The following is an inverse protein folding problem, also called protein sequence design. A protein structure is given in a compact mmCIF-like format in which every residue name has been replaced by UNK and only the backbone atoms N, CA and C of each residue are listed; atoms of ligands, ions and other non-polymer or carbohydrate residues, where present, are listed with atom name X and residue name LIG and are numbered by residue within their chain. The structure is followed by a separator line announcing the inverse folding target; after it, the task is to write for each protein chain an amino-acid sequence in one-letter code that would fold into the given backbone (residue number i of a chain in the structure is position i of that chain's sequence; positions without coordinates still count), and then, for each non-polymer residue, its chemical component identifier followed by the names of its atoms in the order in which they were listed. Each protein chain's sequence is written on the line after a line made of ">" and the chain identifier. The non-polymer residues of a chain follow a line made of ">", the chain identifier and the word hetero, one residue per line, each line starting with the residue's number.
data_IF_739479536447
#
_entry.id   IF_739479536447
#
_cell.length_a   1.000
_cell.length_b   1.000
_cell.length_c   1.000
_cell.angle_alpha   90.00
_cell.angle_beta   90.00
_cell.angle_gamma   90.00
#
_symmetry.space_group_name_H-M   'P 1'
#
loop_
_entity.id
_entity.type
_entity.pdbx_description
1 polymer ?
#
# COMPACT_ATOMS: atom_id res chain seq x y z
N UNK A 1 -33.59 16.72 49.56
CA UNK A 1 -32.58 15.02 50.00
C UNK A 1 -32.99 13.92 48.61
N UNK A 2 -33.92 13.42 48.36
CA UNK A 2 -33.87 12.51 47.36
C UNK A 2 -33.80 12.84 45.79
N UNK A 3 -34.16 14.43 45.58
CA UNK A 3 -33.86 14.81 44.31
C UNK A 3 -31.85 14.85 43.68
N UNK A 4 -31.79 15.13 44.97
CA UNK A 4 -29.99 15.49 45.23
C UNK A 4 -29.52 13.74 44.84
N UNK A 5 -29.83 12.96 45.66
CA UNK A 5 -29.42 11.32 45.19
C UNK A 5 -29.64 10.91 43.90
N UNK A 6 -30.34 11.43 43.00
CA UNK A 6 -30.91 11.05 42.23
C UNK A 6 -30.51 11.33 40.87
N UNK A 7 -30.13 12.62 40.99
CA UNK A 7 -28.88 13.08 40.20
C UNK A 7 -27.89 12.91 39.90
N UNK A 8 -27.54 12.71 41.50
CA UNK A 8 -25.86 12.18 41.45
C UNK A 8 -25.44 10.81 40.75
N UNK A 9 -26.85 9.86 41.16
CA UNK A 9 -26.97 8.57 40.33
C UNK A 9 -26.73 8.70 38.85
N UNK A 10 -27.42 9.90 38.33
CA UNK A 10 -27.42 10.11 37.02
C UNK A 10 -26.34 10.37 36.39
N UNK A 11 -25.48 10.94 37.23
CA UNK A 11 -24.37 11.27 36.41
C UNK A 11 -22.79 10.40 36.96
N UNK A 12 -23.13 9.77 37.83
CA UNK A 12 -22.54 8.34 37.84
C UNK A 12 -22.48 7.47 36.99
N UNK A 13 -23.82 7.10 36.77
CA UNK A 13 -24.40 6.10 35.48
C UNK A 13 -23.79 6.82 33.94
N UNK A 14 -23.87 8.42 33.77
CA UNK A 14 -23.67 8.18 32.37
C UNK A 14 -21.92 8.39 32.17
N UNK A 15 -20.98 8.32 33.20
CA UNK A 15 -19.61 8.56 33.48
C UNK A 15 -19.18 7.25 33.43
N UNK A 16 -20.09 6.10 33.77
CA UNK A 16 -19.63 4.67 33.58
C UNK A 16 -20.03 4.49 32.21
N UNK A 17 -21.27 4.84 31.28
CA UNK A 17 -21.61 4.42 29.64
C UNK A 17 -20.29 5.41 29.25
N UNK A 18 -20.05 6.70 29.59
CA UNK A 18 -18.70 7.20 28.84
C UNK A 18 -17.71 6.32 29.19
N UNK A 19 -17.75 5.82 30.36
CA UNK A 19 -15.97 5.31 30.17
C UNK A 19 -16.43 3.55 29.38
N UNK A 20 -17.68 3.34 29.52
CA UNK A 20 -17.36 1.91 28.63
C UNK A 20 -17.36 2.57 27.35
N UNK A 21 -18.14 3.02 26.35
CA UNK A 21 -18.09 3.75 25.34
C UNK A 21 -16.73 4.10 24.69
N UNK A 22 -15.76 4.53 25.92
CA UNK A 22 -14.22 5.02 25.78
C UNK A 22 -13.50 3.55 25.54
N UNK A 23 -13.66 2.62 26.38
CA UNK A 23 -13.17 1.66 26.32
C UNK A 23 -13.92 0.54 24.91
N UNK A 24 -14.84 0.57 24.79
CA UNK A 24 -14.89 0.08 23.75
C UNK A 24 -14.43 0.34 22.39
N UNK A 25 -14.26 1.66 22.46
CA UNK A 25 -13.56 2.95 20.95
C UNK A 25 -12.38 2.71 20.71
N UNK A 26 -11.57 2.51 22.16
CA UNK A 26 -9.54 2.23 22.18
C UNK A 26 -9.73 0.25 21.44
N UNK A 27 -10.62 -0.32 21.99
CA UNK A 27 -10.63 -1.40 21.90
C UNK A 27 -11.00 -1.75 20.06
N UNK A 28 -11.65 -1.48 19.51
CA UNK A 28 -12.12 -1.85 18.52
C UNK A 28 -11.36 -0.97 16.78
N UNK A 29 -10.33 0.33 17.98
CA UNK A 29 -8.97 0.68 16.83
C UNK A 29 -7.74 -0.39 16.58
N UNK A 30 -7.78 -0.20 18.40
CA UNK A 30 -6.57 -1.79 17.76
C UNK A 30 -7.05 -3.01 17.52
N UNK A 31 -7.99 -3.76 17.56
CA UNK A 31 -8.28 -4.42 16.92
C UNK A 31 -8.28 -4.74 15.06
N UNK A 32 -8.58 -2.93 15.14
CA UNK A 32 -8.74 -2.86 13.47
C UNK A 32 -6.97 -2.47 13.07
N UNK A 33 -6.62 -2.18 13.88
CA UNK A 33 -4.72 -1.69 13.54
C UNK A 33 -3.99 -2.80 13.29
N UNK A 34 -4.40 -3.86 14.23
CA UNK A 34 -4.13 -5.52 14.49
C UNK A 34 -4.10 -6.32 12.68
N UNK A 35 -5.58 -6.16 12.75
CA UNK A 35 -6.23 -7.05 11.82
C UNK A 35 -5.46 -6.11 10.01
N UNK A 36 -5.47 -5.02 10.40
CA UNK A 36 -4.23 -4.42 8.78
C UNK A 36 -2.95 -4.70 9.11
N UNK A 37 -2.45 -4.66 9.69
CA UNK A 37 -1.12 -5.24 10.19
C UNK A 37 -1.11 -7.00 9.99
N UNK A 38 -1.88 -7.88 10.30
CA UNK A 38 -1.86 -9.04 10.15
C UNK A 38 -2.64 -9.38 8.43
N UNK A 39 -2.99 -8.57 7.80
CA UNK A 39 -2.85 -8.40 6.82
C UNK A 39 -2.19 -8.72 5.25
N UNK A 40 -1.71 -7.71 6.01
CA UNK A 40 -0.48 -6.68 5.50
C UNK A 40 0.87 -8.31 5.24
N UNK A 41 0.93 -8.33 6.57
CA UNK A 41 2.14 -9.29 6.84
C UNK A 41 2.00 -10.56 6.03
N UNK A 42 0.28 -10.70 5.80
CA UNK A 42 0.15 -12.31 4.66
C UNK A 42 0.32 -12.44 3.61
N UNK A 43 -0.19 -11.11 3.49
CA UNK A 43 0.33 -10.79 1.76
C UNK A 43 1.91 -10.50 0.95
N UNK A 44 3.00 -9.87 1.86
CA UNK A 44 4.17 -9.50 1.98
C UNK A 44 5.14 -10.98 2.79
N UNK A 45 4.51 -11.73 2.46
CA UNK A 45 5.09 -12.93 3.00
C UNK A 45 6.45 -13.22 2.56
N UNK A 46 6.39 -13.46 0.80
CA UNK A 46 7.22 -13.59 0.45
C UNK A 46 8.77 -12.80 0.48
N UNK A 47 8.02 -11.46 1.05
CA UNK A 47 9.21 -10.15 0.80
C UNK A 47 10.05 -10.43 2.51
N UNK A 48 9.07 -11.23 3.18
CA UNK A 48 10.15 -11.51 4.18
C UNK A 48 11.04 -12.60 4.96
N UNK A 49 10.90 -13.75 4.01
CA UNK A 49 11.12 -14.93 3.27
C UNK A 49 12.49 -15.05 2.11
N UNK A 50 13.27 -13.86 1.86
CA UNK A 50 14.52 -13.78 1.64
C UNK A 50 14.93 -13.10 0.28
N UNK A 51 13.64 -12.31 -0.45
CA UNK A 51 13.65 -11.29 -1.30
C UNK A 51 12.52 -10.83 -1.56
N UNK A 52 13.69 -9.38 -1.23
CA UNK A 52 13.33 -8.17 -0.83
C UNK A 52 12.76 -7.74 -2.79
N UNK A 53 13.20 -8.14 -3.76
CA UNK A 53 12.35 -7.93 -4.83
C UNK A 53 10.87 -8.55 -4.63
N UNK A 54 10.43 -9.36 -3.95
CA UNK A 54 9.19 -9.74 -4.33
C UNK A 54 8.18 -8.87 -3.68
N UNK A 55 8.34 -7.81 -3.29
CA UNK A 55 6.87 -7.27 -2.82
C UNK A 55 5.80 -7.30 -3.87
N UNK A 56 4.63 -7.53 -2.97
CA UNK A 56 3.57 -7.85 -4.06
C UNK A 56 2.74 -6.41 -4.18
N UNK A 57 1.98 -6.17 -4.79
CA UNK A 57 1.10 -5.01 -5.12
C UNK A 57 0.26 -4.96 -4.10
N UNK A 58 0.05 -3.89 -3.31
CA UNK A 58 -0.82 -3.80 -2.29
C UNK A 58 -1.48 -2.81 -2.21
N UNK A 59 -2.41 -2.25 -2.03
CA UNK A 59 -3.61 -0.77 -2.20
C UNK A 59 -3.69 -0.63 -0.73
N UNK A 60 -3.99 0.38 0.08
CA UNK A 60 -5.11 1.20 0.69
C UNK A 60 -6.67 0.62 0.53
N UNK A 61 -6.80 0.67 -0.96
CA UNK A 61 -8.19 -0.14 -1.14
C UNK A 61 -9.01 -1.24 -1.15
N UNK A 62 -7.67 -2.22 -1.36
CA UNK A 62 -7.53 -3.58 -1.58
C UNK A 62 -7.72 -3.90 -0.05
N UNK A 63 -6.73 -3.25 1.18
CA UNK A 63 -6.71 -3.42 2.52
C UNK A 63 -7.96 -3.01 3.35
N UNK A 64 -8.84 -2.18 2.54
CA UNK A 64 -9.78 -1.17 3.47
C UNK A 64 -10.83 -2.37 3.05
N UNK A 65 -11.29 -2.77 1.78
CA UNK A 65 -12.09 -3.63 1.29
C UNK A 65 -12.10 -5.22 1.94
N UNK A 66 -10.91 -5.50 2.35
CA UNK A 66 -10.67 -6.72 2.71
C UNK A 66 -11.35 -6.73 3.94
N UNK A 67 -11.31 -5.61 5.23
CA UNK A 67 -11.39 -5.21 6.35
C UNK A 67 -12.67 -5.29 6.71
N UNK A 68 -13.12 -4.59 5.75
CA UNK A 68 -14.39 -3.81 5.66
C UNK A 68 -14.23 -2.41 6.44
N UNK A 69 -13.42 -1.19 5.95
CA UNK A 69 -13.56 -0.29 6.54
C UNK A 69 -13.45 1.02 5.47
N UNK A 70 -13.33 2.02 5.72
CA UNK A 70 -13.01 3.09 4.85
C UNK A 70 -11.34 2.92 4.14
N UNK A 71 -10.96 3.29 3.46
CA UNK A 71 -9.26 3.53 2.77
C UNK A 71 -8.70 4.60 3.34
N UNK A 72 -9.57 5.86 3.89
CA UNK A 72 -9.07 6.74 4.55
C UNK A 72 -8.50 6.90 6.07
N UNK A 73 -9.14 5.24 6.56
CA UNK A 73 -8.62 5.01 7.95
C UNK A 73 -7.69 4.18 7.61
N UNK A 74 -7.05 3.54 6.89
CA UNK A 74 -6.26 2.40 6.46
C UNK A 74 -5.13 3.46 6.66
N UNK A 75 -5.08 4.26 5.69
CA UNK A 75 -4.28 5.37 5.53
C UNK A 75 -4.04 6.35 6.68
N UNK A 76 -4.64 6.47 7.69
CA UNK A 76 -3.97 6.91 8.83
C UNK A 76 -3.91 6.03 9.74
N UNK A 77 -3.98 4.61 9.82
CA UNK A 77 -3.67 3.74 10.42
C UNK A 77 -2.16 3.52 10.37
N UNK A 78 -1.65 3.69 8.97
CA UNK A 78 -0.59 3.17 8.26
C UNK A 78 0.58 4.54 8.89
N UNK A 79 0.23 6.11 9.26
CA UNK A 79 0.77 6.65 8.48
C UNK A 79 1.56 6.87 9.68
N UNK A 80 2.06 6.44 10.85
CA UNK A 80 3.20 6.61 11.71
C UNK A 80 3.15 4.88 12.26
N UNK A 81 3.29 4.25 11.61
CA UNK A 81 3.10 2.57 12.20
C UNK A 81 4.48 2.53 11.25
N UNK A 82 4.96 1.39 12.58
CA UNK A 82 6.24 0.66 12.22
C UNK A 82 6.31 -0.63 12.21
N UNK A 83 6.82 -1.92 11.84
CA UNK A 83 6.92 -3.39 11.93
C UNK A 83 8.19 -3.71 12.05
N UNK A 84 8.42 -4.45 13.13
CA UNK A 84 9.67 -5.08 13.74
C UNK A 84 9.79 -6.21 12.38
N UNK A 85 10.87 -6.95 12.07
CA UNK A 85 11.09 -7.30 10.73
C UNK A 85 12.75 -8.51 10.79
N UNK A 86 12.66 -9.43 10.35
CA UNK A 86 14.33 -9.90 10.81
C UNK A 86 15.38 -8.56 9.74
N UNK A 87 14.88 -7.93 9.00
CA UNK A 87 15.75 -7.08 8.00
C UNK A 87 15.63 -5.66 9.01
N UNK A 88 15.21 -5.67 9.91
CA UNK A 88 15.08 -4.15 10.88
C UNK A 88 13.80 -3.77 11.33
N UNK A 89 13.53 -2.87 11.59
CA UNK A 89 12.43 -1.96 11.80
C UNK A 89 12.18 -0.95 10.87
N UNK A 90 11.11 -1.12 9.90
CA UNK A 90 10.53 -0.64 9.01
C UNK A 90 9.69 0.01 8.56
N UNK A 91 9.10 1.34 8.30
CA UNK A 91 7.65 1.65 8.03
C UNK A 91 6.84 0.65 7.67
N UNK A 92 5.26 0.34 8.03
CA UNK A 92 4.68 -0.16 7.47
C UNK A 92 3.99 -0.24 6.54
N UNK A 93 3.92 1.52 5.87
CA UNK A 93 3.65 2.18 4.73
C UNK A 93 4.77 1.75 3.67
N UNK A 94 5.90 1.11 4.24
CA UNK A 94 6.96 0.87 3.32
C UNK A 94 6.79 -0.88 2.03
N UNK A 95 5.48 -1.50 2.89
CA UNK A 95 5.21 -2.48 2.43
C UNK A 95 4.26 -2.48 1.49
N UNK A 96 3.78 -1.30 1.30
CA UNK A 96 2.43 -0.95 -0.06
C UNK A 96 2.94 -0.80 -1.35
N UNK A 97 2.80 -1.23 -2.28
CA UNK A 97 2.73 -0.65 -4.15
C UNK A 97 2.14 -0.51 -4.17
N UNK A 98 1.64 0.62 -4.83
CA UNK A 98 0.59 0.34 -6.24
C UNK A 98 0.57 -0.13 -7.26
N UNK A 99 -0.01 -0.48 -7.99
CA UNK A 99 0.07 -0.97 -9.48
C UNK A 99 -0.07 -0.19 -10.48
N UNK A 100 1.24 -0.31 -11.51
CA UNK A 100 1.40 0.83 -12.15
C UNK A 100 0.24 0.47 -13.31
N UNK A 101 0.23 -0.60 -13.87
CA UNK A 101 -1.26 -1.01 -14.99
C UNK A 101 -2.65 -1.53 -14.79
N UNK A 102 -3.38 -1.62 -15.16
CA UNK A 102 -4.98 -1.31 -14.62
C UNK A 102 -5.25 -2.89 -15.23
N UNK A 103 -4.53 -3.60 -16.10
CA UNK A 103 -4.78 -5.47 -16.15
C UNK A 103 -3.51 -6.52 -15.80
N UNK A 104 -2.41 -5.67 -15.20
CA UNK A 104 -1.74 -6.47 -14.59
C UNK A 104 -0.99 -5.96 -13.46
N UNK A 105 -0.95 -7.09 -12.59
CA UNK A 105 -0.43 -6.30 -10.93
C UNK A 105 1.26 -6.20 -11.28
N UNK A 106 1.98 -4.69 -11.37
CA UNK A 106 2.86 -4.57 -12.01
C UNK A 106 3.51 -3.41 -10.80
N UNK A 107 4.58 -3.13 -10.15
CA UNK A 107 5.12 -2.82 -9.16
C UNK A 107 5.79 -1.04 -10.00
N UNK A 108 6.26 -0.30 -9.66
CA UNK A 108 6.76 0.61 -9.92
C UNK A 108 8.41 0.40 -10.78
N UNK A 109 8.90 -0.76 -9.49
CA UNK A 109 10.30 -1.31 -9.28
C UNK A 109 10.47 -2.02 -10.75
N UNK A 110 9.26 -3.26 -10.66
CA UNK A 110 9.54 -4.05 -11.56
C UNK A 110 9.15 -3.88 -13.11
N UNK A 111 8.39 -2.50 -13.14
CA UNK A 111 8.04 -1.92 -14.15
C UNK A 111 9.82 -0.95 -15.15
N UNK A 112 10.34 -0.27 -13.88
CA UNK A 112 11.55 0.30 -14.13
C UNK A 112 12.99 -0.91 -14.54
N UNK A 113 12.89 -2.52 -14.41
CA UNK A 113 13.57 -3.34 -14.68
C UNK A 113 13.07 -3.47 -16.13
N UNK A 114 11.68 -4.01 -16.07
CA UNK A 114 11.74 -4.56 -17.85
C UNK A 114 11.33 -3.48 -18.37
N UNK A 115 11.41 -2.30 -18.46
CA UNK A 115 11.91 -1.02 -19.54
C UNK A 115 13.70 -1.34 -19.31
N UNK A 116 14.39 -1.27 -18.34
CA UNK A 116 15.51 -1.39 -18.77
C UNK A 116 16.09 -2.50 -19.14
N UNK A 117 15.14 -3.74 -19.00
CA UNK A 117 16.06 -5.02 -19.97
C UNK A 117 15.66 -5.40 -21.28
N UNK A 118 14.77 -4.35 -21.87
CA UNK A 118 13.76 -4.12 -23.27
C UNK A 118 14.77 -3.33 -23.95
N UNK A 119 15.80 -2.25 -22.94
CA UNK A 119 16.31 -1.58 -23.51
C UNK A 119 17.73 -1.76 -23.92
N UNK A 120 17.89 -2.78 -23.03
CA UNK A 120 19.72 -3.30 -23.40
C UNK A 120 19.62 -4.71 -23.95
N UNK A 121 18.01 -5.07 -24.16
CA UNK A 121 18.10 -6.17 -25.23
C UNK A 121 17.81 -5.52 -26.78
N UNK A 122 17.32 -4.28 -27.04
CA UNK A 122 16.98 -3.64 -28.34
C UNK A 122 18.69 -3.52 -29.29
N UNK A 123 18.71 -4.47 -30.44
CA UNK A 123 19.42 -3.94 -31.73
C UNK A 123 19.38 -2.93 -32.27
N UNK A 124 18.04 -1.75 -32.17
CA UNK A 124 17.63 -0.43 -32.53
C UNK A 124 17.01 0.13 -31.30
N UNK A 125 17.35 1.36 -31.32
CA UNK A 125 16.42 2.65 -30.04
C UNK A 125 15.11 2.01 -30.48
N UNK A 126 13.98 1.52 -29.74
CA UNK A 126 13.13 1.87 -29.47
C UNK A 126 12.39 2.97 -28.52
N UNK A 127 11.41 3.62 -29.64
CA UNK A 127 10.72 4.65 -29.18
C UNK A 127 10.16 4.34 -27.99
N UNK A 128 9.63 5.38 -26.74
CA UNK A 128 8.85 5.04 -26.08
C UNK A 128 7.30 4.18 -26.23
N UNK A 129 6.79 4.65 -27.76
CA UNK A 129 5.58 4.38 -27.66
C UNK A 129 5.49 2.72 -28.38
N UNK A 130 6.93 2.28 -28.98
CA UNK A 130 7.10 1.04 -29.14
C UNK A 130 7.16 -0.06 -28.42
N UNK A 131 7.76 0.35 -27.05
CA UNK A 131 8.26 0.10 -25.80
C UNK A 131 6.63 -0.22 -25.05
N UNK A 132 5.81 0.83 -25.25
CA UNK A 132 4.56 0.66 -24.87
C UNK A 132 3.38 -0.29 -25.54
N UNK A 133 3.82 -0.55 -26.58
CA UNK A 133 3.24 -1.30 -27.65
C UNK A 133 3.68 -3.09 -26.82
N UNK A 134 4.51 -3.23 -26.83
CA UNK A 134 5.17 -4.18 -26.71
C UNK A 134 5.06 -4.68 -25.39
N UNK A 135 5.08 -3.64 -24.35
CA UNK A 135 4.31 -4.16 -22.85
C UNK A 135 2.69 -4.35 -22.67
N UNK A 136 2.32 -3.76 -23.80
CA UNK A 136 1.01 -4.22 -23.93
C UNK A 136 0.83 -5.77 -24.44
N UNK A 137 1.08 -6.20 -24.88
CA UNK A 137 1.68 -7.17 -26.14
C UNK A 137 1.54 -8.66 -24.98
N UNK A 138 2.62 -8.23 -23.62
CA UNK A 138 2.36 -8.61 -22.60
C UNK A 138 1.63 -9.13 -21.32
N UNK A 139 0.83 -8.03 -21.58
CA UNK A 139 -0.69 -8.41 -21.01
C UNK A 139 -0.81 -6.97 -20.06
N UNK A 140 0.52 -5.65 -20.11
CA UNK A 140 0.07 -4.53 -19.38
C UNK A 140 -0.48 -3.36 -19.91
N UNK A 141 -1.39 -2.73 -18.98
CA UNK A 141 -1.70 -1.90 -20.23
C UNK A 141 -1.35 -0.37 -19.61
N UNK A 142 0.01 0.19 -20.55
CA UNK A 142 0.67 0.85 -19.67
C UNK A 142 0.42 1.92 -21.10
N UNK A 143 0.24 3.28 -20.94
CA UNK A 143 0.15 4.35 -21.69
C UNK A 143 1.73 4.24 -21.89
N UNK A 144 2.10 5.54 -23.04
CA UNK A 144 2.88 5.71 -23.42
C UNK A 144 3.88 6.95 -22.80
N UNK A 145 3.11 7.42 -22.47
CA UNK A 145 3.56 9.10 -20.92
C UNK A 145 4.36 8.28 -19.47
N UNK A 146 3.36 7.06 -18.72
CA UNK A 146 4.16 6.04 -17.96
C UNK A 146 5.34 5.29 -18.45
N UNK A 147 5.70 5.03 -19.88
CA UNK A 147 6.72 4.26 -20.31
C UNK A 147 7.84 5.57 -19.98
N UNK A 148 7.56 6.62 -20.63
CA UNK A 148 8.41 8.21 -20.67
C UNK A 148 8.62 8.53 -19.32
N UNK A 149 8.03 8.44 -18.03
CA UNK A 149 7.91 8.27 -17.29
C UNK A 149 9.60 7.89 -16.08
N UNK A 150 8.99 6.46 -16.45
CA UNK A 150 9.96 5.75 -15.88
C UNK A 150 10.99 4.98 -16.48
N UNK A 151 11.45 5.55 -17.74
CA UNK A 151 12.71 5.42 -18.64
C UNK A 151 13.78 6.54 -18.00
N UNK A 152 12.70 7.79 -17.47
CA UNK A 152 13.57 8.53 -17.39
C UNK A 152 14.03 8.78 -15.62
N UNK A 153 13.29 7.93 -14.83
CA UNK A 153 13.60 7.77 -13.57
C UNK A 153 14.83 6.78 -13.68
N UNK A 154 14.77 5.81 -14.66
CA UNK A 154 15.97 5.45 -14.88
C UNK A 154 17.79 5.84 -15.44
N UNK A 155 17.04 6.83 -15.69
CA UNK A 155 18.33 8.14 -16.51
C UNK A 155 18.87 7.37 -17.83
N UNK A 156 17.45 6.60 -18.47
CA UNK A 156 17.76 5.84 -19.81
C UNK A 156 17.29 7.09 -20.67
N UNK A 157 18.23 7.73 -22.10
CA UNK A 157 18.15 8.37 -22.88
C UNK A 157 17.12 8.58 -24.05
N UNK A 158 16.38 9.13 -24.39
CA UNK A 158 15.33 9.03 -25.62
C UNK A 158 15.63 8.12 -26.92
N UNK A 159 14.96 7.37 -27.49
CA UNK A 159 15.73 6.61 -28.80
C UNK A 159 16.37 7.28 -29.38
N UNK A 160 16.32 8.95 -29.78
CA UNK A 160 17.31 9.70 -30.56
C UNK A 160 18.47 10.26 -29.99
N UNK A 161 18.64 9.62 -29.08
CA UNK A 161 19.85 9.71 -27.88
C UNK A 161 20.43 8.51 -27.88
N UNK A 162 20.10 7.45 -27.95
CA UNK A 162 20.57 5.92 -28.04
C UNK A 162 21.18 5.45 -29.05
#
# INVERSE_FOLDING_TARGET
>A
KKELKKKKNEEILQKINDAKWLLSSVKKRNDTVKNVGEYICTKQIAFFEDNPLKLNTLSNKEIADEIGVHPSTVSRILRNKYIDTPKGVMPLKSLLLSSVSKTRDISATQLMKLIKDIVNSENKPKSDKKIAIELNKRGFSLARRTITKYRKKNNIPSSRYR
#
